data_IF_016628041168
#
_entry.id   IF_016628041168
#
_cell.length_a   1.000
_cell.length_b   1.000
_cell.length_c   1.000
_cell.angle_alpha   90.00
_cell.angle_beta   90.00
_cell.angle_gamma   90.00
#
_symmetry.space_group_name_H-M   'P 1'
#
loop_
_entity.id
_entity.type
_entity.pdbx_description
1 polymer ?
#
# COMPACT_ATOMS: atom_id res chain seq x y z
N UNK A 1 23.31 -5.58 47.63
CA UNK A 1 22.86 -6.59 46.66
C UNK A 1 23.14 -6.81 45.63
N UNK A 2 23.03 -8.14 45.27
CA UNK A 2 23.54 -8.90 44.24
C UNK A 2 22.38 -9.29 42.55
N UNK A 3 22.81 -8.41 41.48
CA UNK A 3 22.15 -8.45 40.57
C UNK A 3 22.19 -9.56 39.68
N UNK A 4 21.87 -10.51 39.88
CA UNK A 4 22.05 -11.61 38.96
C UNK A 4 21.84 -11.35 37.72
N UNK A 5 22.41 -11.31 36.50
CA UNK A 5 21.68 -11.58 35.68
C UNK A 5 21.97 -13.14 34.72
N UNK A 6 20.84 -13.64 34.88
CA UNK A 6 20.41 -14.70 34.34
C UNK A 6 19.09 -14.45 33.82
N UNK A 7 19.06 -14.68 31.97
CA UNK A 7 18.14 -15.46 31.47
C UNK A 7 18.57 -14.95 30.09
N UNK A 8 19.19 -14.98 29.37
CA UNK A 8 19.14 -14.96 27.44
C UNK A 8 18.33 -15.90 26.72
N UNK A 9 17.36 -16.19 27.46
CA UNK A 9 16.20 -16.89 26.85
C UNK A 9 15.60 -16.54 25.32
N UNK A 10 16.30 -16.65 24.41
CA UNK A 10 15.34 -16.62 22.95
C UNK A 10 14.17 -15.98 22.88
N UNK A 11 14.40 -14.69 22.48
CA UNK A 11 13.25 -13.75 22.12
C UNK A 11 13.41 -12.87 20.97
N UNK A 12 14.17 -13.29 20.19
CA UNK A 12 14.81 -12.99 18.55
C UNK A 12 13.97 -12.95 17.44
N UNK A 13 13.45 -14.19 17.48
CA UNK A 13 13.12 -14.73 15.98
C UNK A 13 11.66 -14.57 15.38
N UNK A 14 10.94 -14.34 15.93
CA UNK A 14 9.03 -13.72 16.03
C UNK A 14 8.64 -12.49 15.64
N UNK A 15 9.95 -11.47 16.24
CA UNK A 15 10.16 -9.98 15.77
C UNK A 15 9.90 -9.43 14.69
N UNK A 16 10.79 -10.17 13.61
CA UNK A 16 11.07 -10.08 12.49
C UNK A 16 10.14 -10.13 11.31
N UNK A 17 9.63 -10.92 11.13
CA UNK A 17 8.17 -11.10 10.03
C UNK A 17 7.40 -10.16 10.79
N UNK A 18 6.88 -9.67 11.46
CA UNK A 18 5.64 -8.49 11.38
C UNK A 18 6.03 -7.19 11.36
N UNK A 19 7.08 -6.90 11.74
CA UNK A 19 7.72 -5.46 11.18
C UNK A 19 7.78 -5.67 9.70
N UNK A 20 8.42 -6.31 9.08
CA UNK A 20 7.87 -6.71 7.45
C UNK A 20 7.24 -5.95 6.61
N UNK A 21 5.72 -7.04 7.19
CA UNK A 21 4.36 -7.04 6.73
C UNK A 21 4.12 -5.48 6.92
N UNK A 22 4.10 -5.00 7.92
CA UNK A 22 3.68 -3.56 8.17
C UNK A 22 4.57 -2.40 7.34
N UNK A 23 5.67 -2.61 7.04
CA UNK A 23 6.38 -1.74 6.26
C UNK A 23 5.63 -2.07 4.46
N UNK A 24 6.08 -3.39 4.22
CA UNK A 24 5.31 -3.53 2.88
C UNK A 24 3.44 -3.43 2.94
N UNK A 25 2.24 -3.38 3.98
CA UNK A 25 1.76 -2.51 4.41
C UNK A 25 1.28 -0.85 3.90
N UNK A 26 2.50 -0.66 4.82
CA UNK A 26 2.37 0.65 4.74
C UNK A 26 3.14 1.84 3.31
N UNK A 27 4.09 1.05 2.27
CA UNK A 27 3.57 1.13 1.06
C UNK A 27 2.65 1.42 0.07
N UNK A 28 2.15 -0.24 0.22
CA UNK A 28 1.36 -0.03 -0.43
C UNK A 28 0.06 0.61 -0.11
N UNK A 29 -0.29 1.49 0.95
CA UNK A 29 -0.96 2.23 0.99
C UNK A 29 -0.62 3.66 0.63
N UNK A 30 -0.05 3.96 0.98
CA UNK A 30 1.29 5.84 0.30
C UNK A 30 0.66 5.44 -1.41
N UNK A 31 1.55 4.47 -1.80
CA UNK A 31 0.88 4.23 -3.45
C UNK A 31 -0.33 3.95 -3.71
N UNK A 32 -0.94 3.39 -2.91
CA UNK A 32 -2.64 3.29 -3.31
C UNK A 32 -3.52 4.98 -3.33
N UNK A 33 -3.10 5.52 -2.19
CA UNK A 33 -2.83 6.99 -2.01
C UNK A 33 -2.33 8.08 -2.62
N UNK A 34 -1.88 7.74 -3.67
CA UNK A 34 -0.64 8.25 -4.68
C UNK A 34 -1.31 8.15 -6.14
N UNK A 35 -2.00 6.84 -6.39
CA UNK A 35 -2.97 6.14 -7.82
C UNK A 35 -4.10 6.93 -7.49
N UNK A 36 -4.38 6.89 -6.65
CA UNK A 36 -6.05 7.99 -6.00
C UNK A 36 -6.12 9.07 -6.32
N UNK A 37 -4.89 9.84 -5.75
CA UNK A 37 -4.66 11.04 -6.43
C UNK A 37 -4.85 11.77 -7.87
N UNK A 38 -3.82 10.82 -8.62
CA UNK A 38 -3.39 11.17 -10.12
C UNK A 38 -5.10 10.30 -10.31
N UNK A 39 -5.61 9.50 -10.10
CA UNK A 39 -6.94 9.20 -10.75
C UNK A 39 -8.08 10.38 -10.25
N UNK A 40 -7.77 11.12 -9.67
CA UNK A 40 -8.94 12.32 -9.34
C UNK A 40 -8.58 13.50 -10.48
N UNK A 41 -6.90 13.68 -10.42
CA UNK A 41 -6.66 14.61 -11.37
C UNK A 41 -6.87 14.54 -12.71
N UNK A 42 -6.76 13.21 -13.34
CA UNK A 42 -6.94 12.49 -14.57
C UNK A 42 -8.61 12.53 -15.01
N UNK A 43 -9.37 12.25 -13.81
CA UNK A 43 -10.93 12.60 -13.82
C UNK A 43 -11.12 13.74 -14.37
N UNK A 44 -10.53 14.68 -13.56
CA UNK A 44 -10.82 16.59 -13.60
C UNK A 44 -10.48 16.35 -15.13
N UNK A 45 -9.72 16.41 -15.53
CA UNK A 45 -8.83 16.42 -16.73
C UNK A 45 -9.91 15.84 -18.09
N UNK A 46 -10.41 14.73 -18.05
CA UNK A 46 -11.48 13.91 -18.74
C UNK A 46 -12.41 14.88 -18.15
N UNK A 47 -12.89 15.38 -17.61
CA UNK A 47 -14.43 16.45 -17.77
C UNK A 47 -13.87 17.51 -18.32
N UNK A 48 -13.00 17.88 -19.04
CA UNK A 48 -12.14 18.62 -19.52
C UNK A 48 -12.25 18.76 -20.60
N UNK A 49 -11.66 17.87 -21.38
CA UNK A 49 -11.51 17.06 -22.78
C UNK A 49 -12.36 15.57 -22.42
N UNK A 50 -13.46 15.05 -22.78
CA UNK A 50 -14.03 14.02 -22.78
C UNK A 50 -14.44 13.20 -23.83
N UNK A 51 -13.26 14.19 -25.11
CA UNK A 51 -13.15 13.32 -26.08
C UNK A 51 -11.90 12.86 -26.23
N UNK A 52 -11.45 12.97 -25.50
CA UNK A 52 -9.41 12.91 -25.43
C UNK A 52 -9.62 11.07 -24.65
N UNK A 53 -9.31 10.13 -26.06
CA UNK A 53 -9.01 9.02 -25.72
C UNK A 53 -7.78 8.50 -24.98
N UNK A 54 -6.73 8.84 -24.92
CA UNK A 54 -5.74 8.68 -24.07
C UNK A 54 -6.09 9.00 -22.96
N UNK A 55 -6.87 10.04 -22.39
CA UNK A 55 -7.14 9.79 -20.79
C UNK A 55 -7.99 8.69 -20.41
N UNK A 56 -9.04 8.69 -21.20
CA UNK A 56 -9.99 7.56 -20.98
C UNK A 56 -9.31 5.98 -20.64
N UNK A 57 -8.09 5.76 -21.61
CA UNK A 57 -7.29 4.52 -21.40
C UNK A 57 -6.55 4.65 -20.15
N UNK A 58 -6.05 6.27 -19.94
CA UNK A 58 -4.94 6.20 -18.96
C UNK A 58 -6.25 5.77 -17.25
N UNK A 59 -7.03 6.62 -17.58
CA UNK A 59 -8.07 6.53 -16.76
C UNK A 59 -8.87 4.70 -16.07
N UNK A 60 -8.74 4.23 -17.26
CA UNK A 60 -8.75 2.73 -17.09
C UNK A 60 -7.70 2.11 -16.49
N UNK A 61 -6.51 2.15 -16.98
CA UNK A 61 -5.28 1.85 -15.92
C UNK A 61 -4.99 2.07 -14.98
N UNK A 62 -5.35 3.16 -14.60
CA UNK A 62 -5.07 3.75 -13.23
C UNK A 62 -6.59 3.27 -12.48
N UNK A 63 -7.58 3.03 -12.81
CA UNK A 63 -8.59 2.13 -11.91
C UNK A 63 -8.34 0.77 -11.70
N UNK A 64 -7.77 0.06 -12.94
CA UNK A 64 -7.22 -1.10 -12.38
C UNK A 64 -5.98 -1.64 -11.81
N UNK A 65 -5.21 -0.99 -11.47
CA UNK A 65 -3.87 0.21 -10.56
C UNK A 65 -4.39 -0.40 -9.45
N UNK A 66 -5.29 0.80 -8.86
CA UNK A 66 -6.05 1.01 -8.06
C UNK A 66 -6.45 0.23 -7.07
N UNK A 67 -7.44 -0.77 -8.11
CA UNK A 67 -7.95 -2.50 -7.50
C UNK A 67 -7.03 -3.32 -7.42
N UNK A 68 -6.06 -3.57 -7.85
CA UNK A 68 -4.59 -3.80 -7.47
C UNK A 68 -4.69 -3.96 -6.61
N UNK A 69 -3.90 -3.03 -5.85
CA UNK A 69 -3.01 -2.29 -4.88
C UNK A 69 -3.96 -2.33 -3.78
N UNK A 70 -5.39 -2.32 -3.76
CA UNK A 70 -6.18 -2.62 -2.85
C UNK A 70 -6.72 -3.71 -2.44
N UNK A 71 -6.20 -4.65 -3.40
CA UNK A 71 -6.79 -5.96 -3.25
C UNK A 71 -5.89 -6.28 -2.30
N UNK A 72 -4.28 -6.23 -3.15
CA UNK A 72 -3.27 -6.81 -2.05
C UNK A 72 -2.87 -6.37 -0.89
N UNK A 73 -3.15 -4.82 -0.39
CA UNK A 73 -3.03 -4.17 0.81
C UNK A 73 -4.35 -4.84 1.53
N UNK A 74 -5.92 -5.24 0.70
CA UNK A 74 -7.08 -6.24 1.24
C UNK A 74 -6.39 -7.47 1.83
N UNK A 75 -5.10 -8.60 1.41
CA UNK A 75 -4.67 -9.42 1.48
C UNK A 75 -3.61 -9.37 2.82
N UNK A 76 -3.16 -8.65 2.88
CA UNK A 76 -2.09 -8.28 3.65
C UNK A 76 -2.28 -7.54 4.95
N UNK A 77 -3.89 -7.06 5.01
CA UNK A 77 -4.26 -6.40 6.17
C UNK A 77 -4.89 -7.60 6.65
N UNK A 78 -6.20 -9.00 5.63
CA UNK A 78 -7.17 -10.29 6.43
C UNK A 78 -6.01 -11.18 6.64
N UNK A 79 -5.00 -10.96 6.58
CA UNK A 79 -4.26 -12.41 6.66
C UNK A 79 -3.04 -12.03 8.18
#
# INVERSE_FOLDING_TARGET
MVFKTADVGKAAVLGFGKKRSMMELQNLQEALKVEIQIHQKLVSQMKQDPQNADLKLQLRDLQAKITALSERQNQLTLS
#
